data_IF_834168328862
#
_entry.id   IF_834168328862
#
_cell.length_a   1.000
_cell.length_b   1.000
_cell.length_c   1.000
_cell.angle_alpha   90.00
_cell.angle_beta   90.00
_cell.angle_gamma   90.00
#
_symmetry.space_group_name_H-M   'P 1'
#
loop_
_entity.id
_entity.type
_entity.pdbx_description
1 polymer ?
#
# COMPACT_ATOMS: atom_id res chain seq x y z
N UNK A 1 26.27 0.45 1.70
CA UNK A 1 26.36 -0.12 2.77
C UNK A 1 26.01 0.14 3.65
N UNK A 2 26.36 1.69 3.72
CA UNK A 2 25.80 2.51 4.91
C UNK A 2 24.37 2.96 4.66
N UNK A 3 24.01 3.38 3.47
CA UNK A 3 22.23 3.63 3.54
C UNK A 3 21.29 2.30 3.63
N UNK A 4 21.90 1.30 3.44
CA UNK A 4 21.08 0.09 4.22
C UNK A 4 21.25 -0.02 5.57
N UNK A 5 22.26 0.13 6.11
CA UNK A 5 22.49 0.18 7.89
C UNK A 5 21.31 0.89 8.44
N UNK A 6 21.40 2.69 7.63
CA UNK A 6 20.37 3.71 8.25
C UNK A 6 19.24 3.62 7.77
N UNK A 7 18.68 2.70 6.63
CA UNK A 7 17.46 2.24 6.58
C UNK A 7 16.85 1.20 7.62
N UNK A 8 17.58 0.00 8.17
CA UNK A 8 17.30 -0.75 9.15
C UNK A 8 17.30 0.01 10.54
N UNK A 9 18.54 0.77 10.70
CA UNK A 9 18.56 1.28 12.38
C UNK A 9 17.39 2.44 12.20
N UNK A 10 16.99 3.38 11.26
CA UNK A 10 15.33 4.09 10.83
C UNK A 10 14.19 3.61 11.14
N UNK A 11 14.05 2.06 10.85
CA UNK A 11 12.96 1.38 11.01
C UNK A 11 12.98 0.94 12.64
N UNK A 12 13.83 0.18 12.66
CA UNK A 12 14.26 -0.26 14.30
C UNK A 12 14.06 0.14 15.33
N UNK A 13 14.46 1.83 15.65
CA UNK A 13 14.15 2.68 15.87
C UNK A 13 12.40 3.56 15.84
N UNK A 14 12.25 3.40 15.30
CA UNK A 14 10.38 3.55 14.84
C UNK A 14 9.61 2.86 15.76
N UNK A 15 9.29 4.19 16.91
CA UNK A 15 8.24 3.24 17.81
C UNK A 15 7.11 3.52 17.49
N UNK A 16 6.52 4.40 16.59
CA UNK A 16 5.19 3.76 15.98
C UNK A 16 5.20 3.83 14.01
N UNK A 17 4.83 2.52 14.00
CA UNK A 17 4.84 2.10 12.58
C UNK A 17 3.82 2.17 11.88
N UNK A 18 2.87 2.68 11.94
CA UNK A 18 1.22 3.02 11.82
C UNK A 18 1.40 4.52 11.29
N UNK A 19 1.80 5.15 12.90
CA UNK A 19 1.99 6.44 12.00
C UNK A 19 3.65 6.72 11.01
N UNK A 20 4.30 5.84 11.47
CA UNK A 20 5.24 6.76 10.28
C UNK A 20 5.01 6.13 8.62
N UNK A 21 4.02 4.93 8.61
CA UNK A 21 3.50 4.46 7.06
C UNK A 21 2.37 5.26 7.07
N UNK A 22 1.96 6.05 7.33
CA UNK A 22 0.58 6.73 7.29
C UNK A 22 0.50 7.90 6.20
N UNK A 23 1.58 8.72 5.99
CA UNK A 23 1.92 9.80 4.98
C UNK A 23 1.78 8.77 3.54
N UNK A 24 2.65 7.28 3.84
CA UNK A 24 3.25 6.74 1.90
C UNK A 24 1.82 5.89 1.79
N UNK A 25 0.95 5.75 3.41
CA UNK A 25 -0.20 5.21 2.69
C UNK A 25 -1.44 6.10 2.01
N UNK A 26 -2.10 7.64 2.67
CA UNK A 26 -2.60 8.64 1.91
C UNK A 26 -2.32 8.65 0.62
N UNK A 27 -1.20 8.83 0.43
CA UNK A 27 -0.21 9.08 -1.22
C UNK A 27 -0.68 8.43 -1.81
N UNK A 28 -0.73 6.86 -1.40
CA UNK A 28 -1.13 5.74 -2.21
C UNK A 28 -2.56 5.94 -2.74
N UNK A 29 -3.41 6.10 -1.44
CA UNK A 29 -4.91 6.02 -1.79
C UNK A 29 -5.26 6.86 -2.37
N UNK A 30 -4.80 8.73 -2.76
CA UNK A 30 -4.72 9.20 -3.05
C UNK A 30 -4.56 8.79 -5.32
N UNK A 31 -3.18 8.83 -4.92
CA UNK A 31 -3.04 8.05 -6.32
C UNK A 31 -3.90 7.04 -7.29
N UNK A 32 -4.21 6.10 -6.45
CA UNK A 32 -5.25 4.83 -6.37
C UNK A 32 -6.89 5.85 -7.13
N UNK A 33 -7.58 6.43 -6.06
CA UNK A 33 -8.47 7.29 -6.19
C UNK A 33 -8.83 8.06 -7.87
N UNK A 34 -6.97 8.64 -8.01
CA UNK A 34 -7.37 9.11 -9.43
C UNK A 34 -7.25 8.53 -10.49
N UNK A 35 -6.39 7.30 -10.70
CA UNK A 35 -6.74 6.47 -11.07
C UNK A 35 -7.71 5.58 -11.51
N UNK A 36 -8.61 5.59 -10.36
CA UNK A 36 -10.12 5.08 -10.75
C UNK A 36 -11.22 5.72 -11.24
N UNK A 37 -11.06 7.14 -10.80
CA UNK A 37 -12.02 8.08 -11.32
C UNK A 37 -11.32 9.47 -11.56
N UNK A 38 -10.99 9.43 -12.94
CA UNK A 38 -9.65 10.30 -13.97
C UNK A 38 -10.65 11.60 -13.80
N UNK A 39 -11.65 11.31 -14.56
CA UNK A 39 -12.86 12.60 -15.07
C UNK A 39 -13.68 13.03 -13.88
N UNK A 40 -13.38 12.29 -11.72
CA UNK A 40 -14.34 12.73 -11.28
C UNK A 40 -15.36 12.51 -10.97
N UNK A 41 -15.95 11.85 -11.61
CA UNK A 41 -17.28 11.12 -12.22
C UNK A 41 -17.70 10.25 -11.07
N UNK A 42 -17.36 9.87 -10.17
CA UNK A 42 -17.07 9.10 -8.97
C UNK A 42 -18.36 10.31 -7.71
N UNK A 43 -19.26 9.30 -7.25
CA UNK A 43 -19.46 10.20 -5.79
C UNK A 43 -18.30 9.91 -5.15
N UNK A 44 -17.66 10.92 -4.09
CA UNK A 44 -16.93 10.18 -3.09
C UNK A 44 -16.87 8.84 -2.37
N UNK A 45 -18.21 8.62 -2.01
CA UNK A 45 -18.18 7.28 -1.39
C UNK A 45 -17.76 6.47 -2.08
N UNK A 46 -18.58 6.37 -3.28
CA UNK A 46 -17.80 5.25 -4.25
C UNK A 46 -16.33 5.35 -4.55
N UNK A 47 -16.24 6.30 -4.86
CA UNK A 47 -14.81 5.84 -4.91
C UNK A 47 -14.12 5.46 -3.97
N UNK A 48 -14.19 6.06 -2.51
CA UNK A 48 -13.32 5.53 -1.80
C UNK A 48 -13.71 4.12 -1.47
N UNK A 49 -14.96 3.56 -1.55
CA UNK A 49 -15.02 2.14 -1.44
C UNK A 49 -14.67 1.46 -2.67
N UNK A 50 -14.33 1.91 -3.54
CA UNK A 50 -13.58 1.52 -4.77
C UNK A 50 -11.67 1.37 -4.64
N UNK A 51 -11.57 2.34 -3.85
CA UNK A 51 -10.38 2.45 -4.11
C UNK A 51 -10.07 1.31 -2.06
N UNK A 52 -10.67 0.91 -1.67
CA UNK A 52 -10.14 -0.13 -0.86
C UNK A 52 -10.48 -1.21 -0.68
N UNK A 53 -11.56 -1.70 -1.92
CA UNK A 53 -11.37 -2.58 -2.43
C UNK A 53 -10.12 -3.29 -3.69
N UNK A 54 -9.69 -1.96 -3.95
CA UNK A 54 -8.28 -2.31 -5.39
C UNK A 54 -7.11 -2.35 -4.46
N UNK A 55 -7.18 -1.90 -3.51
CA UNK A 55 -6.40 -2.54 -2.34
C UNK A 55 -6.40 -3.63 -1.59
N UNK A 56 -7.38 -4.64 -1.08
CA UNK A 56 -7.73 -5.42 -0.87
C UNK A 56 -7.01 -6.32 -2.15
N UNK A 57 -7.78 -6.64 -3.47
CA UNK A 57 -7.38 -7.23 -4.20
C UNK A 57 -5.85 -7.03 -4.39
N UNK A 58 -4.86 -5.75 -4.53
CA UNK A 58 -3.71 -6.08 -4.77
C UNK A 58 -2.82 -6.50 -3.74
N UNK A 59 -3.64 -6.72 -2.50
CA UNK A 59 -2.76 -7.54 -1.28
C UNK A 59 -3.06 -9.06 -0.91
N UNK A 60 -4.42 -9.34 -1.71
CA UNK A 60 -5.15 -10.92 -2.16
C UNK A 60 -4.06 -11.59 -2.86
N UNK A 61 -3.21 -10.65 -4.48
CA UNK A 61 -2.72 -11.04 -5.60
C UNK A 61 -1.29 -11.09 -4.72
N UNK A 62 -0.56 -10.61 -4.12
CA UNK A 62 0.63 -10.46 -3.61
C UNK A 62 0.50 -11.92 -2.51
N UNK A 63 -0.53 -12.00 -1.90
CA UNK A 63 -0.41 -13.11 -0.75
C UNK A 63 -0.34 -14.30 -1.72
N UNK A 64 -1.11 -14.46 -2.81
CA UNK A 64 -1.07 -15.48 -3.70
C UNK A 64 0.07 -15.63 -4.29
N UNK A 65 0.84 -14.71 -5.00
CA UNK A 65 2.05 -14.98 -5.70
C UNK A 65 3.04 -15.20 -4.86
N UNK A 66 2.95 -14.91 -3.69
CA UNK A 66 4.17 -15.63 -2.51
C UNK A 66 3.60 -16.93 -2.20
N UNK A 67 2.67 -17.58 -2.25
CA UNK A 67 2.54 -18.66 -1.52
C UNK A 67 2.82 -19.56 -2.70
N UNK A 68 2.30 -19.08 -3.98
CA UNK A 68 3.16 -19.77 -5.41
C UNK A 68 4.41 -19.83 -5.59
N UNK A 69 4.86 -18.98 -4.64
CA UNK A 69 6.82 -18.87 -5.26
C UNK A 69 7.32 -19.90 -3.63
N UNK A 70 6.47 -20.29 -2.28
CA UNK A 70 6.99 -20.85 -1.57
C UNK A 70 6.49 -22.09 -2.36
N UNK A 71 6.01 -22.82 -2.49
CA UNK A 71 5.01 -24.10 -3.03
C UNK A 71 6.05 -24.60 -4.35
N UNK A 72 6.62 -23.80 -4.52
CA UNK A 72 7.96 -23.98 -5.37
C UNK A 72 9.53 -24.17 -5.51
N UNK A 73 9.51 -23.88 -3.91
CA UNK A 73 11.22 -24.26 -3.20
C UNK A 73 11.05 -25.31 -2.71
#
# INVERSE_FOLDING_TARGET
MRARIAGLTGWSNTRDRTERARGAYETRRANLAERLDPDGAMRPDERAAAVDSAIKAQMARAAFARSRKAARR
#
